data_IF_566496250176
#
_entry.id   IF_566496250176
#
_cell.length_a   1.000
_cell.length_b   1.000
_cell.length_c   1.000
_cell.angle_alpha   90.00
_cell.angle_beta   90.00
_cell.angle_gamma   90.00
#
_symmetry.space_group_name_H-M   'P 1'
#
loop_
_entity.id
_entity.type
_entity.pdbx_description
1 polymer ?
#
# COMPACT_ATOMS: atom_id res chain seq x y z
N UNK A 1 32.47 -14.91 17.60
CA UNK A 1 31.19 -16.00 17.38
C UNK A 1 30.08 -14.76 17.02
N UNK A 2 29.68 -15.04 15.46
CA UNK A 2 28.57 -14.42 14.52
C UNK A 2 27.28 -15.05 15.42
N UNK A 3 26.27 -13.63 15.28
CA UNK A 3 25.09 -14.32 16.59
C UNK A 3 24.32 -14.58 15.90
N UNK A 4 23.02 -15.09 16.35
CA UNK A 4 21.97 -15.91 15.79
C UNK A 4 21.50 -14.73 14.72
N UNK A 5 20.44 -15.36 13.80
CA UNK A 5 19.83 -14.37 12.89
C UNK A 5 18.93 -13.73 13.51
N UNK A 6 18.55 -12.27 13.79
CA UNK A 6 17.90 -11.93 14.58
C UNK A 6 17.32 -10.81 13.36
N UNK A 7 17.09 -10.69 12.44
CA UNK A 7 16.46 -9.62 11.27
C UNK A 7 15.16 -9.97 11.31
N UNK A 8 14.24 -8.66 11.70
CA UNK A 8 13.03 -8.59 11.79
C UNK A 8 12.64 -8.26 10.14
N UNK A 9 11.20 -8.66 10.03
CA UNK A 9 10.38 -8.59 8.64
C UNK A 9 10.63 -6.72 8.48
N UNK A 10 9.83 -7.11 7.25
CA UNK A 10 9.73 -5.00 6.79
C UNK A 10 8.34 -5.00 7.23
N UNK A 11 7.38 -3.90 7.19
CA UNK A 11 6.20 -3.42 6.98
C UNK A 11 5.68 -3.89 5.79
N UNK A 12 3.97 -3.88 5.63
CA UNK A 12 3.32 -3.80 4.19
C UNK A 12 3.17 -1.91 4.10
N UNK A 13 3.58 -1.90 2.65
CA UNK A 13 3.08 -0.76 2.36
C UNK A 13 1.73 0.10 2.47
N UNK A 14 1.55 1.23 3.07
CA UNK A 14 -0.27 1.54 3.05
C UNK A 14 -0.76 1.00 1.67
N UNK A 15 -2.43 1.02 1.72
CA UNK A 15 -2.83 1.09 0.25
C UNK A 15 -3.59 2.33 0.17
N UNK A 16 -4.02 2.53 -1.64
CA UNK A 16 -5.21 3.63 -1.78
C UNK A 16 -6.39 3.09 -1.81
N UNK A 17 -6.97 4.65 -1.19
CA UNK A 17 -8.79 3.86 -1.15
C UNK A 17 -9.32 5.28 -1.99
N UNK A 18 -10.04 4.91 -2.13
CA UNK A 18 -11.33 5.97 -2.67
C UNK A 18 -12.45 5.64 -1.84
N UNK A 19 -13.10 6.69 -1.35
CA UNK A 19 -14.27 7.19 0.00
C UNK A 19 -15.25 8.12 -0.39
N UNK A 20 -16.86 6.91 -1.06
CA UNK A 20 -17.27 8.26 -1.51
C UNK A 20 -18.13 8.68 -0.70
N UNK A 21 -17.87 10.21 -0.28
CA UNK A 21 -18.63 11.15 0.96
C UNK A 21 -19.77 11.96 -0.02
N UNK A 22 -20.92 12.37 0.53
CA UNK A 22 -22.49 12.65 0.76
C UNK A 22 -21.71 14.28 0.74
N UNK A 23 -21.07 15.00 1.40
CA UNK A 23 -20.31 16.09 1.77
C UNK A 23 -19.63 17.21 0.58
N UNK A 24 -19.36 16.11 -0.33
CA UNK A 24 -18.61 16.71 -1.72
C UNK A 24 -19.32 16.88 -2.64
N UNK A 25 -19.45 17.93 -3.29
CA UNK A 25 -20.30 17.89 -5.25
C UNK A 25 -19.00 18.32 -5.81
N UNK A 26 -17.84 18.39 -6.03
CA UNK A 26 -17.26 18.73 -6.77
C UNK A 26 -15.41 17.49 -6.50
N UNK A 27 -15.04 17.39 -7.84
CA UNK A 27 -13.90 17.12 -7.98
C UNK A 27 -12.55 18.18 -7.84
N UNK A 28 -12.86 19.51 -8.04
CA UNK A 28 -11.68 20.29 -8.09
C UNK A 28 -10.80 20.47 -7.73
N UNK A 29 -10.81 19.73 -6.40
CA UNK A 29 -9.30 19.47 -5.52
C UNK A 29 -8.26 18.79 -5.83
N UNK A 30 -8.98 18.00 -6.73
CA UNK A 30 -7.99 16.72 -7.54
C UNK A 30 -7.64 17.16 -8.71
N UNK A 31 -8.18 18.77 -9.14
CA UNK A 31 -7.50 19.45 -10.37
C UNK A 31 -6.01 20.31 -10.13
N UNK A 32 -6.08 20.24 -9.04
CA UNK A 32 -4.55 20.95 -8.23
C UNK A 32 -3.95 19.66 -7.89
N UNK A 33 -4.22 18.88 -6.89
CA UNK A 33 -3.27 17.65 -6.80
C UNK A 33 -4.00 16.52 -7.46
N UNK A 34 -2.83 16.12 -8.37
CA UNK A 34 -2.79 14.62 -8.77
C UNK A 34 -2.44 14.05 -8.52
N UNK A 35 -1.11 14.07 -7.36
CA UNK A 35 0.01 12.74 -7.04
C UNK A 35 -0.63 12.82 -6.06
N UNK A 36 -0.66 10.91 -5.38
CA UNK A 36 -1.48 10.64 -3.75
C UNK A 36 -0.65 9.47 -3.90
N UNK A 37 0.15 9.41 -2.33
CA UNK A 37 1.05 8.45 -2.04
C UNK A 37 0.68 7.94 -0.36
N UNK A 38 0.42 6.51 -0.31
CA UNK A 38 0.25 6.33 1.05
C UNK A 38 1.87 6.25 1.21
N UNK A 39 1.64 5.88 2.99
CA UNK A 39 2.75 5.96 3.52
C UNK A 39 3.39 4.70 2.92
N UNK A 40 5.01 5.01 2.98
CA UNK A 40 5.33 3.42 2.87
C UNK A 40 5.97 2.83 4.34
N UNK A 41 5.91 1.24 4.12
CA UNK A 41 6.28 0.72 5.50
C UNK A 41 7.65 -0.04 5.54
N UNK A 42 7.65 0.29 7.24
CA UNK A 42 8.98 0.62 7.75
C UNK A 42 9.86 -0.72 7.48
N UNK A 43 11.35 -0.34 7.73
CA UNK A 43 12.05 -1.56 7.53
C UNK A 43 12.14 -2.43 8.64
N UNK A 44 12.21 -3.70 8.81
CA UNK A 44 12.64 -4.60 9.87
C UNK A 44 13.81 -4.44 10.64
N UNK A 45 14.03 -4.25 11.85
CA UNK A 45 15.36 -4.33 12.38
C UNK A 45 15.76 -5.38 13.08
N UNK A 46 17.08 -5.07 13.91
CA UNK A 46 17.76 -6.19 14.75
C UNK A 46 16.61 -6.77 15.68
N UNK A 47 16.85 -8.14 16.49
CA UNK A 47 16.23 -8.39 17.84
C UNK A 47 14.86 -9.09 17.43
N UNK A 48 14.64 -9.30 16.15
CA UNK A 48 13.49 -9.85 15.20
C UNK A 48 12.41 -8.45 15.53
N UNK A 49 12.79 -7.43 15.10
CA UNK A 49 11.42 -7.08 15.25
C UNK A 49 11.59 -6.16 13.31
N UNK A 50 10.09 -6.55 13.37
CA UNK A 50 8.83 -6.28 12.24
C UNK A 50 8.76 -4.88 12.26
N UNK A 51 9.20 -4.33 11.22
CA UNK A 51 9.02 -2.80 10.51
C UNK A 51 6.94 -3.06 10.51
N UNK A 52 6.76 -1.60 11.23
CA UNK A 52 5.30 -0.99 10.99
C UNK A 52 5.03 -0.79 9.46
N UNK A 53 3.76 -1.35 9.49
CA UNK A 53 3.19 -1.49 8.43
C UNK A 53 2.77 0.19 8.18
N UNK A 54 3.32 0.76 6.98
CA UNK A 54 2.88 2.33 6.13
C UNK A 54 0.66 2.22 6.43
N UNK A 55 0.93 3.75 6.84
CA UNK A 55 -0.37 4.32 6.85
C UNK A 55 -1.24 4.20 5.29
N UNK A 56 -2.51 4.09 5.62
CA UNK A 56 -3.88 3.82 4.35
C UNK A 56 -4.13 5.31 4.06
N UNK A 57 -3.84 5.46 2.70
CA UNK A 57 -4.56 7.15 2.13
C UNK A 57 -5.89 6.56 2.00
N UNK A 58 -6.70 7.57 2.47
CA UNK A 58 -7.82 7.50 2.23
C UNK A 58 -8.47 8.85 1.01
N UNK A 59 -9.03 8.44 -0.02
CA UNK A 59 -9.23 10.27 -1.15
C UNK A 59 -10.62 10.02 -0.79
N UNK A 60 -11.54 11.11 -0.76
CA UNK A 60 -12.76 11.55 -0.30
C UNK A 60 -13.18 12.18 -1.98
N UNK A 61 -14.32 11.01 -2.24
CA UNK A 61 -14.95 11.78 -3.95
C UNK A 61 -16.46 11.75 -3.57
N UNK A 62 -17.01 12.63 -4.76
CA UNK A 62 -18.34 12.67 -4.67
C UNK A 62 -19.56 11.71 -5.02
N UNK A 63 -20.32 11.44 -4.43
CA UNK A 63 -20.99 10.15 -4.89
C UNK A 63 -21.67 10.38 -6.41
N UNK A 64 -21.07 8.73 -7.05
CA UNK A 64 -21.66 8.82 -8.49
C UNK A 64 -20.71 8.72 -9.50
N UNK A 65 -19.40 8.88 -8.68
CA UNK A 65 -17.75 9.06 -9.14
C UNK A 65 -17.81 7.53 -10.29
N UNK A 66 -17.29 7.64 -11.05
CA UNK A 66 -16.99 6.37 -11.97
C UNK A 66 -14.94 6.57 -11.89
N UNK A 67 -14.82 5.42 -11.54
CA UNK A 67 -13.34 5.04 -11.52
C UNK A 67 -12.65 4.21 -12.57
N UNK A 68 -11.77 4.77 -13.63
CA UNK A 68 -11.24 4.44 -15.11
C UNK A 68 -9.62 4.43 -15.04
N UNK A 69 -9.33 3.22 -14.69
CA UNK A 69 -7.54 3.06 -15.32
C UNK A 69 -7.29 3.61 -16.34
N UNK A 70 -6.47 5.14 -16.16
CA UNK A 70 -6.45 5.61 -17.66
C UNK A 70 -5.33 4.64 -18.63
N UNK A 71 -4.20 3.61 -17.98
CA UNK A 71 -3.72 2.94 -19.03
C UNK A 71 -4.19 1.65 -19.36
N UNK A 72 -5.31 1.21 -18.89
CA UNK A 72 -5.93 -0.02 -19.28
C UNK A 72 -7.23 -0.02 -19.87
N UNK A 73 -8.11 1.22 -19.90
CA UNK A 73 -9.70 2.08 -19.71
C UNK A 73 -10.28 0.89 -18.89
N UNK A 74 -9.57 0.04 -18.26
CA UNK A 74 -10.99 -0.61 -17.77
C UNK A 74 -11.83 0.05 -16.44
N UNK A 75 -13.09 -0.32 -16.17
CA UNK A 75 -13.55 0.35 -15.43
C UNK A 75 -13.71 -0.76 -14.19
N UNK A 76 -12.72 0.35 -12.65
CA UNK A 76 -12.36 -0.66 -11.97
C UNK A 76 -13.84 -0.60 -11.10
N UNK A 77 -14.42 0.30 -10.89
CA UNK A 77 -16.05 0.50 -10.26
C UNK A 77 -16.34 1.51 -10.27
N UNK A 78 -17.63 1.94 -9.56
CA UNK A 78 -18.63 3.09 -9.23
C UNK A 78 -18.96 3.35 -7.78
N UNK A 79 -18.83 4.53 -7.55
CA UNK A 79 -19.28 4.81 -5.64
C UNK A 79 -20.29 5.62 -5.88
N UNK A 80 -20.93 4.26 -5.68
CA UNK A 80 -22.81 4.94 -5.60
C UNK A 80 -23.46 5.14 -4.07
N UNK A 81 -22.67 4.12 -2.90
CA UNK A 81 -23.48 4.69 -1.45
C UNK A 81 -22.38 5.70 -1.11
N UNK A 82 -23.18 6.44 -0.13
CA UNK A 82 -21.98 6.89 1.06
C UNK A 82 -21.53 6.21 1.47
N UNK A 83 -20.07 6.49 2.01
CA UNK A 83 -19.09 5.33 3.22
C UNK A 83 -18.56 4.15 2.07
N UNK A 84 -18.84 4.46 0.97
CA UNK A 84 -18.50 3.21 0.29
C UNK A 84 -16.77 3.55 -0.02
N UNK A 85 -16.24 2.01 -0.02
CA UNK A 85 -14.77 2.42 -0.30
C UNK A 85 -14.18 1.60 -1.46
N UNK A 86 -13.51 1.85 -2.61
CA UNK A 86 -12.80 1.40 -3.29
C UNK A 86 -11.28 0.97 -3.36
N UNK A 87 -11.04 0.02 -2.84
CA UNK A 87 -9.49 -0.08 -3.65
C UNK A 87 -8.70 0.21 -4.60
N UNK A 88 -7.73 1.01 -4.69
CA UNK A 88 -7.55 2.05 -6.31
C UNK A 88 -5.86 1.19 -6.66
N UNK A 89 -5.37 1.38 -5.25
CA UNK A 89 -3.70 1.11 -5.20
C UNK A 89 -3.69 0.12 -3.68
N UNK A 90 -2.90 -0.89 -4.72
CA UNK A 90 -2.58 -1.32 -3.12
C UNK A 90 -1.22 -1.78 -2.86
N UNK A 91 -1.05 -1.67 -1.72
CA UNK A 91 0.60 -1.24 -1.18
C UNK A 91 1.37 -2.37 -1.66
N UNK A 92 2.57 -1.79 -1.20
CA UNK A 92 3.95 -3.15 -1.18
C UNK A 92 3.77 -4.17 -0.22
N UNK A 93 4.13 -5.36 -0.20
CA UNK A 93 4.25 -6.15 0.76
C UNK A 93 5.67 -6.23 0.94
N UNK A 94 5.46 -6.40 2.73
CA UNK A 94 6.96 -6.32 2.99
C UNK A 94 8.25 -7.37 2.70
N UNK A 95 8.82 -6.95 3.17
CA UNK A 95 10.30 -7.84 2.45
C UNK A 95 10.59 -8.46 3.86
N UNK A 96 11.28 -9.71 3.77
CA UNK A 96 11.15 -10.82 4.69
C UNK A 96 12.79 -10.83 4.84
N UNK A 97 12.98 -10.89 6.53
CA UNK A 97 13.73 -10.67 7.20
C UNK A 97 14.99 -11.92 7.25
N UNK A 98 16.27 -12.44 7.69
CA UNK A 98 16.68 -13.30 7.66
C UNK A 98 16.51 -14.50 8.77
N UNK A 99 15.62 -14.08 10.05
CA UNK A 99 14.69 -15.50 10.40
C UNK A 99 13.87 -16.21 9.70
N UNK A 100 13.46 -15.61 8.32
CA UNK A 100 12.60 -16.47 7.75
C UNK A 100 13.34 -17.30 6.91
N UNK A 101 14.20 -17.21 6.26
CA UNK A 101 15.29 -17.99 6.02
C UNK A 101 15.97 -19.41 6.69
N UNK A 102 16.06 -19.71 8.18
CA UNK A 102 16.16 -20.25 9.03
C UNK A 102 16.02 -21.65 8.85
N UNK A 103 16.98 -22.57 8.53
CA UNK A 103 16.57 -24.37 8.59
C UNK A 103 17.59 -24.85 9.39
N UNK A 104 17.02 -26.15 9.71
CA UNK A 104 18.00 -26.98 10.88
C UNK A 104 19.59 -27.10 9.79
N UNK A 105 19.40 -26.81 8.53
CA UNK A 105 21.06 -26.98 7.97
C UNK A 105 21.99 -25.88 7.96
N UNK A 106 20.82 -24.55 7.59
CA UNK A 106 21.38 -23.33 7.84
C UNK A 106 21.09 -22.33 9.34
N UNK A 107 21.70 -21.92 9.95
CA UNK A 107 20.90 -22.10 11.12
C UNK A 107 21.61 -20.22 11.20
N UNK A 108 22.54 -19.48 10.61
CA UNK A 108 22.54 -18.04 10.39
C UNK A 108 22.73 -17.91 8.88
N UNK A 109 21.25 -17.45 8.14
CA UNK A 109 21.08 -17.16 7.02
C UNK A 109 21.75 -15.73 7.09
N UNK A 110 22.07 -15.26 5.87
CA UNK A 110 22.28 -13.71 5.76
C UNK A 110 21.49 -13.24 4.73
N UNK A 111 20.87 -14.18 3.54
CA UNK A 111 19.67 -13.81 2.78
C UNK A 111 18.77 -12.55 3.55
N UNK A 112 18.32 -11.95 2.95
CA UNK A 112 16.63 -11.14 2.96
C UNK A 112 16.48 -10.85 1.92
N UNK A 113 15.08 -10.75 1.94
CA UNK A 113 14.15 -9.79 0.79
C UNK A 113 13.89 -9.03 0.69
N UNK A 114 14.04 -8.32 -0.14
CA UNK A 114 13.27 -6.56 -0.25
C UNK A 114 11.91 -7.01 -0.06
N UNK A 115 10.50 -5.50 0.36
CA UNK A 115 9.68 -5.62 -0.27
C UNK A 115 9.21 -5.06 -1.24
N UNK A 116 7.74 -5.88 -1.48
CA UNK A 116 7.96 -4.83 -3.62
C UNK A 116 7.19 -3.71 -3.85
N UNK A 117 7.33 -3.40 -4.93
CA UNK A 117 6.53 -2.06 -4.63
C UNK A 117 5.28 -1.98 -4.99
N UNK A 118 4.48 -1.05 -4.28
CA UNK A 118 3.13 -0.95 -3.83
C UNK A 118 2.90 -0.54 -5.65
N UNK A 119 1.43 -0.75 -6.31
CA UNK A 119 0.72 -0.91 -7.35
C UNK A 119 0.49 0.93 -7.48
N UNK A 120 1.45 1.32 -8.71
CA UNK A 120 0.50 2.82 -9.09
C UNK A 120 -0.14 2.54 -10.58
N UNK A 121 -1.16 2.87 -10.43
CA UNK A 121 -2.01 3.80 -11.17
C UNK A 121 -2.87 5.02 -11.52
N UNK A 122 -2.62 5.27 -12.82
CA UNK A 122 -3.25 6.87 -13.40
C UNK A 122 -4.86 6.57 -13.64
N UNK A 123 -5.15 7.19 -12.77
CA UNK A 123 -6.94 7.06 -12.29
C UNK A 123 -8.01 8.09 -13.06
N UNK A 124 -8.91 7.87 -14.02
CA UNK A 124 -9.64 9.01 -14.51
C UNK A 124 -11.04 9.01 -13.35
N UNK A 125 -11.38 10.62 -13.15
CA UNK A 125 -12.82 10.06 -12.45
C UNK A 125 -13.95 11.39 -13.09
N UNK A 126 -14.80 10.24 -13.02
CA UNK A 126 -15.82 11.27 -14.06
C UNK A 126 -17.08 11.31 -12.66
#
# INVERSE_FOLDING_TARGET
PFGPAEGGDGGNGGNVWLQADENLNTLIDYHFQHNFHAENGKHGQGKNFTGKCGKDLTIKVPIGTRVVDQNTNEILGDLIVHQQYLLVAKGGLRGLGNNHFKSSANCTPRKKTNGTKGEIRRLQLE
#
